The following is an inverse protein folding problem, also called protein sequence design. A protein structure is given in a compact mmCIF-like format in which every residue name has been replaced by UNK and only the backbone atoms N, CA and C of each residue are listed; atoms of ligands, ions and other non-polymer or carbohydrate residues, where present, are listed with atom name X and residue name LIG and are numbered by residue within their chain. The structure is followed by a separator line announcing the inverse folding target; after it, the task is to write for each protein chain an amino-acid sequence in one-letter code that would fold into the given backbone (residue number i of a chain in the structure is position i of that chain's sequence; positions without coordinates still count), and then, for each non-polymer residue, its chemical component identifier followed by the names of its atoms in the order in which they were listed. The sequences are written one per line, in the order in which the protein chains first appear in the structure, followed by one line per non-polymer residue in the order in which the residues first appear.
data_IF_436888382593
#
_entry.id   IF_436888382593
#
_cell.length_a   1.000
_cell.length_b   1.000
_cell.length_c   1.000
_cell.angle_alpha   90.00
_cell.angle_beta   90.00
_cell.angle_gamma   90.00
#
_symmetry.space_group_name_H-M   'P 1'
#
loop_
_entity.id
_entity.type
_entity.pdbx_description
1 polymer ?
#
# COMPACT_ATOMS: atom_id res chain seq x y z
N UNK A 1 -27.84 -8.45 9.34
CA UNK A 1 -28.13 -6.94 10.38
C UNK A 1 -29.38 -6.74 9.81
N UNK A 2 -29.47 -5.55 10.68
CA UNK A 2 -30.39 -5.46 10.10
C UNK A 2 -30.01 -3.75 9.50
N UNK A 3 -30.71 -3.09 8.73
CA UNK A 3 -29.92 -1.46 8.23
C UNK A 3 -29.30 -0.58 8.72
N UNK A 4 -30.00 -0.39 9.88
CA UNK A 4 -29.34 0.66 11.34
C UNK A 4 -28.07 0.05 12.16
N UNK A 5 -27.69 -1.03 11.56
CA UNK A 5 -26.45 -1.79 12.31
C UNK A 5 -25.41 -1.98 11.38
N UNK A 6 -25.75 -1.59 10.09
CA UNK A 6 -24.76 -1.74 9.01
C UNK A 6 -24.34 -0.13 8.70
N UNK A 7 -25.25 1.38 8.89
CA UNK A 7 -24.74 2.41 8.92
C UNK A 7 -24.01 2.56 9.81
N UNK A 8 -24.40 2.04 11.29
CA UNK A 8 -23.30 2.51 11.95
C UNK A 8 -22.22 2.25 12.07
N UNK A 9 -21.79 0.99 11.72
CA UNK A 9 -20.76 0.42 11.47
C UNK A 9 -19.62 1.06 10.28
N UNK A 10 -20.74 1.07 9.33
CA UNK A 10 -19.78 2.73 7.82
C UNK A 10 -19.31 3.70 8.54
N UNK A 11 -20.38 4.42 9.61
CA UNK A 11 -19.78 6.00 10.06
C UNK A 11 -18.91 5.71 11.16
N UNK A 12 -18.60 4.60 11.52
CA UNK A 12 -17.49 4.74 12.95
C UNK A 12 -16.43 4.24 11.84
N UNK A 13 -16.22 3.40 10.98
CA UNK A 13 -15.05 3.24 9.95
C UNK A 13 -14.31 4.72 9.34
N UNK A 14 -15.85 5.42 8.71
CA UNK A 14 -15.34 6.32 8.16
C UNK A 14 -14.59 7.66 9.48
N UNK A 15 -15.35 7.79 10.41
CA UNK A 15 -14.63 8.51 11.52
C UNK A 15 -13.46 7.72 11.87
N UNK A 16 -13.08 6.73 11.77
CA UNK A 16 -11.73 6.33 12.09
C UNK A 16 -10.51 6.65 11.32
N UNK A 17 -10.80 6.23 9.70
CA UNK A 17 -10.25 7.23 8.49
C UNK A 17 -10.02 8.42 8.77
N UNK A 18 -10.80 9.42 8.89
CA UNK A 18 -10.59 10.58 9.46
C UNK A 18 -9.96 10.95 10.38
N UNK A 19 -9.96 10.37 11.40
CA UNK A 19 -8.74 10.52 12.31
C UNK A 19 -7.47 10.35 12.73
N UNK A 20 -7.29 8.99 11.50
CA UNK A 20 -5.78 8.29 10.86
C UNK A 20 -5.72 9.51 9.82
N UNK A 21 -6.07 10.33 8.90
CA UNK A 21 -5.63 11.04 8.10
C UNK A 21 -5.65 12.65 8.00
N UNK A 22 -6.64 12.83 8.86
CA UNK A 22 -7.26 14.86 8.32
C UNK A 22 -6.77 15.32 10.28
N UNK A 23 -7.05 14.42 11.07
CA UNK A 23 -7.04 14.92 12.39
C UNK A 23 -5.66 14.86 13.13
N UNK A 24 -4.85 13.82 12.64
CA UNK A 24 -3.24 13.94 12.77
C UNK A 24 -2.74 14.94 12.71
N UNK A 25 -2.66 15.88 11.96
CA UNK A 25 -2.23 17.05 11.70
C UNK A 25 -2.48 18.16 13.08
N UNK A 26 -3.91 17.95 13.58
CA UNK A 26 -4.09 18.81 15.01
C UNK A 26 -3.48 18.20 15.96
N UNK A 27 -2.69 17.09 16.09
CA UNK A 27 -2.67 16.68 17.38
C UNK A 27 -1.49 17.44 17.95
N UNK A 28 -1.60 17.79 19.48
CA UNK A 28 -0.57 18.54 20.67
C UNK A 28 0.69 18.00 20.26
N UNK A 29 1.79 18.53 20.06
CA UNK A 29 2.91 18.19 20.21
C UNK A 29 3.56 17.00 21.56
N UNK A 30 2.78 16.90 22.47
CA UNK A 30 3.13 16.09 23.93
C UNK A 30 2.13 14.99 23.29
N UNK A 31 1.68 14.65 22.29
CA UNK A 31 0.36 13.68 22.22
C UNK A 31 0.27 13.40 20.87
N UNK A 32 1.52 13.47 20.07
CA UNK A 32 1.48 13.49 18.44
C UNK A 32 0.57 12.29 18.13
N UNK A 33 0.41 11.32 18.44
CA UNK A 33 -0.44 10.04 17.98
C UNK A 33 -2.04 10.00 19.08
N UNK A 34 -2.30 10.81 18.80
CA UNK A 34 -3.88 11.40 19.96
C UNK A 34 -4.92 10.50 19.17
N UNK A 35 -4.93 11.33 17.91
CA UNK A 35 -5.98 10.83 16.73
C UNK A 35 -5.86 9.21 16.42
N UNK A 36 -4.83 8.80 16.68
CA UNK A 36 -4.41 7.54 16.16
C UNK A 36 -4.79 6.85 16.97
N UNK A 37 -4.76 7.04 18.48
CA UNK A 37 -5.45 5.97 19.75
C UNK A 37 -7.40 6.35 19.57
N UNK A 38 -7.25 7.00 18.99
CA UNK A 38 -8.84 7.65 18.67
C UNK A 38 -9.63 6.26 17.79
N UNK A 39 -8.75 6.57 16.56
CA UNK A 39 -9.28 5.53 15.64
C UNK A 39 -9.10 4.33 15.89
N UNK A 40 -8.11 3.83 16.50
CA UNK A 40 -7.73 2.49 16.88
C UNK A 40 -9.32 1.91 17.53
N UNK A 41 -9.61 2.51 18.66
CA UNK A 41 -10.94 2.62 19.46
C UNK A 41 -11.91 2.26 18.40
N UNK A 42 -12.09 3.01 17.30
CA UNK A 42 -13.06 3.06 16.84
C UNK A 42 -13.30 1.35 15.97
N UNK A 43 -12.02 1.36 15.27
CA UNK A 43 -11.50 -0.19 14.20
C UNK A 43 -12.49 -0.96 15.34
N UNK A 44 -11.67 -1.58 16.44
CA UNK A 44 -12.12 -2.16 17.51
C UNK A 44 -13.22 -2.53 17.75
N UNK A 45 -14.05 -0.98 18.12
CA UNK A 45 -15.80 -1.08 18.03
C UNK A 45 -16.12 -1.75 16.61
N UNK A 46 -15.83 -1.66 15.08
CA UNK A 46 -16.37 -2.02 14.60
C UNK A 46 -16.47 -3.31 13.80
N UNK A 47 -14.79 -4.10 14.57
CA UNK A 47 -14.30 -5.09 14.40
C UNK A 47 -15.03 -6.20 15.73
N UNK A 48 -16.00 -5.72 16.68
CA UNK A 48 -16.71 -6.45 17.48
C UNK A 48 -18.40 -6.09 17.33
N UNK A 49 -18.83 -5.42 16.15
CA UNK A 49 -19.59 -5.71 15.67
C UNK A 49 -20.00 -6.19 14.35
N UNK A 50 -18.95 -6.79 13.89
CA UNK A 50 -18.94 -7.49 12.24
C UNK A 50 -19.18 -8.91 13.02
N UNK A 51 -18.57 -8.96 14.13
CA UNK A 51 -18.25 -10.24 15.03
C UNK A 51 -17.21 -11.53 14.28
N UNK A 52 -16.67 -12.45 14.91
CA UNK A 52 -15.69 -13.08 14.25
C UNK A 52 -15.84 -13.42 12.85
N UNK A 53 -14.73 -13.93 12.08
CA UNK A 53 -14.55 -14.78 10.89
C UNK A 53 -15.40 -15.79 11.35
N UNK A 54 -16.16 -16.55 10.66
CA UNK A 54 -16.49 -18.43 10.67
C UNK A 54 -14.98 -18.68 9.90
N UNK A 55 -14.59 -19.28 10.86
CA UNK A 55 -12.87 -19.72 10.63
C UNK A 55 -13.77 -21.64 9.96
N UNK A 56 -13.28 -21.48 9.28
CA UNK A 56 -13.21 -22.92 7.80
C UNK A 56 -12.35 -23.51 8.86
N UNK A 57 -13.47 -24.27 9.67
CA UNK A 57 -13.05 -25.67 10.03
C UNK A 57 -12.03 -26.34 9.45
N UNK A 58 -11.78 -26.52 7.99
CA UNK A 58 -11.00 -27.14 7.79
C UNK A 58 -9.54 -26.87 7.23
N UNK A 59 -9.22 -25.74 7.81
CA UNK A 59 -8.32 -25.07 8.11
C UNK A 59 -7.18 -25.65 9.31
N UNK A 60 -6.83 -26.69 9.84
CA UNK A 60 -6.32 -26.86 11.34
C UNK A 60 -5.71 -25.26 11.72
N UNK A 61 -5.65 -25.43 12.93
CA UNK A 61 -4.93 -24.26 14.08
C UNK A 61 -3.49 -24.20 13.10
N UNK A 62 -2.79 -23.64 12.35
CA UNK A 62 -1.29 -24.54 12.30
C UNK A 62 -0.69 -24.06 13.71
N UNK A 63 0.00 -25.19 13.51
CA UNK A 63 0.82 -25.23 15.04
C UNK A 63 2.09 -24.11 14.67
N UNK A 64 1.93 -22.67 15.30
CA UNK A 64 3.13 -22.18 14.85
C UNK A 64 3.64 -21.73 13.42
N UNK A 65 2.98 -22.07 12.28
CA UNK A 65 2.94 -21.65 11.13
C UNK A 65 3.02 -19.48 11.00
N UNK A 66 4.20 -19.12 11.71
CA UNK A 66 4.32 -17.71 11.06
C UNK A 66 4.30 -18.16 9.97
N UNK A 67 3.71 -17.08 8.83
CA UNK A 67 3.67 -16.98 7.47
C UNK A 67 5.10 -16.08 7.59
N UNK A 68 6.01 -17.70 7.50
CA UNK A 68 7.14 -17.34 7.07
C UNK A 68 7.63 -17.02 5.68
N UNK A 69 8.61 -16.41 5.70
CA UNK A 69 9.11 -15.95 4.19
C UNK A 69 9.20 -16.93 3.12
N UNK A 70 9.56 -18.33 3.53
CA UNK A 70 9.48 -19.48 2.95
C UNK A 70 8.08 -19.84 2.19
N UNK A 71 7.29 -19.43 2.79
CA UNK A 71 5.61 -19.90 2.09
C UNK A 71 5.40 -18.91 1.45
N UNK A 72 5.88 -17.73 1.14
CA UNK A 72 5.82 -16.54 -0.14
C UNK A 72 6.53 -17.16 -1.11
N UNK A 73 7.79 -17.61 -1.39
CA UNK A 73 8.50 -17.79 -2.26
C UNK A 73 8.44 -19.08 -3.17
N UNK A 74 7.06 -19.69 -2.66
CA UNK A 74 7.07 -20.90 -3.34
C UNK A 74 5.62 -21.48 -3.78
N UNK A 75 4.46 -20.11 -3.49
CA UNK A 75 3.46 -20.17 -3.89
C UNK A 75 2.57 -20.33 -5.41
N UNK A 76 2.04 -20.95 -5.53
CA UNK A 76 1.50 -21.44 -6.73
C UNK A 76 0.74 -19.80 -7.10
N UNK A 77 0.75 -20.21 -8.61
CA UNK A 77 -0.39 -18.38 -9.41
C UNK A 77 -1.83 -18.92 -8.49
N UNK A 78 -1.87 -17.76 -8.05
CA UNK A 78 -3.34 -17.31 -7.27
C UNK A 78 -4.14 -17.69 -8.00
N UNK A 79 -5.17 -18.68 -7.44
CA UNK A 79 -6.59 -18.97 -8.40
C UNK A 79 -7.62 -18.22 -8.19
N UNK A 80 -8.05 -17.21 -9.22
CA UNK A 80 -9.57 -16.82 -8.99
C UNK A 80 -10.93 -16.97 -8.58
N UNK A 81 -10.78 -16.90 -7.26
CA UNK A 81 -12.31 -16.65 -6.20
C UNK A 81 -12.89 -15.76 -6.42
N UNK A 82 -14.14 -16.01 -6.72
CA UNK A 82 -15.28 -14.85 -6.18
C UNK A 82 -15.46 -14.66 -4.97
N UNK A 83 -15.56 -13.07 -3.99
CA UNK A 83 -16.18 -12.99 -2.81
C UNK A 83 -17.89 -13.02 -2.61
N UNK A 84 -18.06 -14.47 -3.00
CA UNK A 84 -19.73 -14.40 -3.04
C UNK A 84 -19.97 -14.78 -1.59
N UNK A 85 -20.90 -14.60 -1.22
CA UNK A 85 -22.02 -14.65 0.03
C UNK A 85 -21.54 -13.45 1.52
N UNK A 86 -22.22 -14.16 2.27
CA UNK A 86 -22.00 -12.82 3.72
C UNK A 86 -20.94 -13.21 4.38
N UNK A 87 -20.60 -14.39 4.58
CA UNK A 87 -19.44 -14.79 5.01
C UNK A 87 -18.19 -14.24 4.35
N UNK A 88 -17.94 -14.42 2.78
CA UNK A 88 -17.44 -14.00 2.38
C UNK A 88 -16.67 -12.41 2.28
N UNK A 89 -17.90 -12.02 2.31
CA UNK A 89 -17.98 -10.24 2.10
C UNK A 89 -17.67 -10.00 3.92
N UNK A 90 -18.16 -10.11 5.12
CA UNK A 90 -17.50 -10.14 6.07
C UNK A 90 -16.48 -10.72 6.46
N UNK A 91 -15.50 -11.62 6.12
CA UNK A 91 -14.26 -12.04 5.95
C UNK A 91 -12.93 -11.04 5.23
N UNK A 92 -13.54 -10.40 4.42
CA UNK A 92 -13.03 -9.31 3.39
C UNK A 92 -12.96 -7.73 4.52
N UNK A 93 -14.17 -7.68 4.68
CA UNK A 93 -14.50 -6.64 5.49
C UNK A 93 -13.56 -6.35 6.74
N UNK A 94 -13.57 -7.71 7.89
CA UNK A 94 -12.27 -7.95 8.60
C UNK A 94 -11.19 -7.78 8.51
N UNK A 95 -10.88 -8.11 7.28
CA UNK A 95 -9.44 -8.28 6.45
C UNK A 95 -9.26 -6.67 6.72
N UNK A 96 -9.98 -6.01 6.17
CA UNK A 96 -9.62 -4.37 6.12
C UNK A 96 -9.49 -3.48 7.25
N UNK A 97 -10.22 -4.38 8.29
CA UNK A 97 -10.38 -3.51 10.00
C UNK A 97 -8.98 -3.71 10.08
N UNK A 98 -8.42 -5.81 10.53
CA UNK A 98 -6.69 -5.70 10.46
C UNK A 98 -5.94 -4.80 10.10
N UNK A 99 -6.21 -4.62 8.83
CA UNK A 99 -4.82 -4.12 7.75
C UNK A 99 -5.02 -2.43 8.27
N UNK A 100 -6.06 -2.05 8.93
CA UNK A 100 -5.88 -0.34 8.94
C UNK A 100 -5.52 -0.32 10.97
N UNK A 101 -6.08 -1.96 11.26
CA UNK A 101 -5.01 -1.77 12.55
C UNK A 101 -3.43 -2.24 12.94
N UNK A 102 -3.80 -2.95 11.71
CA UNK A 102 -1.91 -2.90 11.30
C UNK A 102 -1.14 -2.04 11.20
N UNK A 103 -1.14 -1.23 9.81
CA UNK A 103 -0.99 0.41 9.70
C UNK A 103 -1.16 1.33 11.17
N UNK A 104 -2.32 1.10 11.83
CA UNK A 104 -2.09 2.02 12.81
C UNK A 104 -1.00 1.41 14.19
N UNK A 105 -0.76 0.44 14.47
CA UNK A 105 0.11 -0.11 15.61
C UNK A 105 1.83 0.25 14.74
N UNK A 106 1.85 0.01 13.42
CA UNK A 106 2.96 0.42 12.76
C UNK A 106 3.28 1.78 13.38
N UNK A 107 2.41 2.43 12.69
CA UNK A 107 2.27 4.18 13.16
C UNK A 107 2.84 4.39 14.14
N UNK A 108 2.77 3.91 15.25
CA UNK A 108 2.58 4.23 16.57
C UNK A 108 3.97 3.65 17.28
N UNK A 109 4.47 2.55 16.52
CA UNK A 109 5.85 2.62 16.90
C UNK A 109 5.73 1.00 17.94
N UNK A 110 4.40 0.06 17.49
CA UNK A 110 3.76 -0.82 17.94
C UNK A 110 4.06 -2.59 17.11
N UNK A 111 5.35 -2.07 17.06
CA UNK A 111 5.36 -2.96 15.14
C UNK A 111 4.93 -4.33 15.10
N UNK A 112 5.24 -5.17 16.53
CA UNK A 112 4.65 -6.46 17.03
C UNK A 112 3.51 -6.58 17.00
N UNK A 113 2.31 -5.68 17.52
CA UNK A 113 0.77 -5.73 17.41
C UNK A 113 0.33 -5.49 16.00
N UNK A 114 0.90 -4.77 14.75
CA UNK A 114 1.05 -3.96 13.95
C UNK A 114 1.52 -5.41 12.51
N UNK A 115 2.18 -6.15 13.00
CA UNK A 115 2.62 -7.13 12.47
C UNK A 115 1.46 -8.69 12.40
N UNK A 116 1.28 -8.74 13.46
CA UNK A 116 0.12 -9.54 13.76
C UNK A 116 -1.15 -9.32 13.17
N UNK A 117 -1.74 -7.91 13.71
CA UNK A 117 -2.39 -7.65 12.46
C UNK A 117 -2.56 -7.82 10.86
N UNK A 118 -1.43 -7.31 10.20
CA UNK A 118 -1.50 -7.50 8.90
C UNK A 118 -1.13 -9.03 8.62
N UNK A 119 -0.61 -9.56 9.56
CA UNK A 119 -0.54 -11.79 8.77
C UNK A 119 -1.74 -11.68 9.17
N UNK A 120 -2.93 -11.44 9.47
CA UNK A 120 -4.57 -11.85 9.87
C UNK A 120 -4.96 -11.57 9.02
N UNK A 121 -4.46 -10.14 8.48
CA UNK A 121 -5.50 -9.71 7.50
C UNK A 121 -5.36 -10.63 5.86
N UNK A 122 -4.18 -10.96 6.28
CA UNK A 122 -3.11 -12.08 4.67
C UNK A 122 -4.20 -13.07 4.81
N UNK A 123 -4.37 -13.82 6.11
CA UNK A 123 -5.17 -15.00 6.26
C UNK A 123 -6.44 -14.93 5.83
N UNK A 124 -7.52 -13.65 6.57
CA UNK A 124 -8.92 -13.99 6.28
C UNK A 124 -8.97 -13.83 4.51
N UNK A 125 -7.81 -12.98 3.76
CA UNK A 125 -8.34 -12.88 2.79
C UNK A 125 -7.24 -13.72 1.58
N UNK A 126 -7.06 -14.90 2.07
CA UNK A 126 -5.66 -15.71 1.01
C UNK A 126 -6.57 -16.56 -0.01
N UNK A 127 -7.31 -16.85 0.34
CA UNK A 127 -8.67 -17.38 -0.58
C UNK A 127 -8.95 -16.73 -1.68
N UNK A 128 -9.16 -15.29 -1.28
CA UNK A 128 -9.64 -14.21 -2.23
C UNK A 128 -8.66 -13.22 -2.63
N UNK A 129 -7.40 -13.82 -2.87
CA UNK A 129 -5.99 -12.66 -2.83
C UNK A 129 -5.98 -12.36 -4.52
N UNK A 130 -6.55 -13.00 -5.68
CA UNK A 130 -6.57 -12.94 -6.89
C UNK A 130 -7.72 -12.12 -7.28
N UNK A 131 -9.22 -11.76 -6.62
CA UNK A 131 -9.68 -11.34 -6.77
C UNK A 131 -9.95 -10.01 -6.78
N UNK A 132 -10.83 -9.39 -7.75
CA UNK A 132 -11.36 -7.79 -7.83
C UNK A 132 -11.10 -6.78 -6.29
N UNK A 133 -11.54 -7.32 -5.57
CA UNK A 133 -12.78 -6.94 -3.91
C UNK A 133 -10.94 -7.44 -3.24
N UNK A 134 -9.68 -7.98 -3.38
CA UNK A 134 -9.10 -7.98 -2.37
C UNK A 134 -7.75 -8.14 -2.70
N UNK A 135 -7.29 -7.97 -3.90
CA UNK A 135 -5.90 -7.92 -4.65
C UNK A 135 -5.47 -6.62 -4.14
N UNK A 136 -6.31 -5.17 -3.80
CA UNK A 136 -5.37 -4.52 -3.77
C UNK A 136 -5.06 -4.26 -1.92
N UNK A 137 -6.00 -4.72 -1.11
CA UNK A 137 -6.16 -4.79 -0.13
C UNK A 137 -4.62 -5.75 0.55
N UNK A 138 -4.74 -7.29 -0.03
CA UNK A 138 -3.52 -8.12 0.34
C UNK A 138 -2.13 -7.89 -0.20
N UNK A 139 -2.09 -6.82 -1.70
CA UNK A 139 -0.56 -6.11 -1.74
C UNK A 139 -0.12 -5.43 -0.60
N UNK A 140 -1.29 -4.25 -0.40
CA UNK A 140 -0.97 -3.26 0.48
C UNK A 140 -0.61 -4.14 1.91
N UNK A 141 -1.32 -4.71 2.47
CA UNK A 141 -0.80 -5.66 3.64
C UNK A 141 0.66 -6.01 3.57
N UNK A 142 0.92 -7.22 1.71
CA UNK A 142 2.37 -7.54 1.46
C UNK A 142 3.64 -6.93 2.21
N UNK A 143 2.86 -5.19 1.02
CA UNK A 143 4.33 -4.28 1.13
C UNK A 143 4.11 -3.45 2.79
N UNK A 144 3.41 -3.35 3.61
CA UNK A 144 3.52 -3.14 4.56
C UNK A 144 4.56 -3.81 5.49
N UNK A 145 4.18 -5.04 5.62
CA UNK A 145 4.75 -6.33 5.88
C UNK A 145 6.48 -6.20 5.77
N UNK A 146 6.52 -6.00 4.63
CA UNK A 146 7.92 -5.93 3.16
C UNK A 146 8.55 -5.16 3.89
N UNK A 147 8.02 -3.47 4.05
CA UNK A 147 8.54 -2.78 5.19
C UNK A 147 9.12 -2.68 6.40
N UNK A 148 8.36 -3.38 6.93
CA UNK A 148 8.23 -3.91 8.68
C UNK A 148 9.68 -4.89 8.82
N UNK A 149 9.75 -5.76 8.12
CA UNK A 149 10.77 -6.61 8.01
C UNK A 149 12.16 -5.69 7.79
N UNK A 150 12.14 -4.73 6.51
CA UNK A 150 13.41 -4.11 6.15
C UNK A 150 13.80 -3.33 7.19
N UNK A 151 12.59 -2.74 8.38
CA UNK A 151 12.93 -1.86 9.30
C UNK A 151 14.10 -2.79 10.12
N UNK A 152 13.78 -3.95 10.39
CA UNK A 152 13.67 -5.11 11.62
C UNK A 152 15.49 -5.38 11.10
N UNK A 153 15.62 -4.92 9.93
CA UNK A 153 16.92 -5.51 9.43
C UNK A 153 16.68 -7.36 8.61
N UNK A 154 15.47 -7.72 8.27
CA UNK A 154 15.40 -9.30 7.92
C UNK A 154 15.28 -8.92 6.74
N UNK A 155 16.06 -8.55 5.96
CA UNK A 155 16.32 -8.30 4.74
C UNK A 155 15.75 -9.74 3.39
N UNK A 156 15.77 -10.84 3.73
CA UNK A 156 14.87 -12.16 3.36
C UNK A 156 14.05 -12.29 3.21
N UNK A 157 13.32 -11.70 4.47
CA UNK A 157 11.98 -12.16 4.76
C UNK A 157 11.37 -10.36 4.17
N UNK A 158 11.70 -9.63 4.00
CA UNK A 158 11.18 -8.40 3.63
C UNK A 158 11.15 -8.79 1.88
N UNK A 159 12.36 -9.15 1.35
CA UNK A 159 12.04 -9.90 -0.01
C UNK A 159 11.39 -10.51 -0.22
N UNK A 160 10.80 -11.48 0.37
CA UNK A 160 10.01 -12.67 0.18
C UNK A 160 8.46 -11.77 -0.02
N UNK A 161 8.08 -10.86 1.45
CA UNK A 161 6.87 -10.42 1.14
C UNK A 161 6.49 -9.68 -0.47
N UNK A 162 7.96 -8.92 -0.65
CA UNK A 162 7.43 -7.57 -1.94
C UNK A 162 7.58 -8.46 -3.23
N UNK A 163 8.22 -9.29 -3.31
CA UNK A 163 8.46 -10.27 -4.30
C UNK A 163 7.07 -10.98 -4.83
N UNK A 164 6.60 -11.27 -3.58
CA UNK A 164 5.22 -12.03 -3.77
C UNK A 164 4.00 -10.94 -4.32
N UNK A 165 4.23 -9.89 -3.68
CA UNK A 165 3.44 -8.77 -4.20
C UNK A 165 3.40 -8.32 -5.35
N UNK A 166 4.48 -8.07 -6.46
CA UNK A 166 4.81 -8.07 -7.03
C UNK A 166 4.31 -8.77 -8.68
N UNK A 167 4.58 -10.28 -7.86
CA UNK A 167 4.01 -11.50 -8.82
C UNK A 167 2.49 -11.59 -8.81
N UNK A 168 1.72 -10.89 -7.82
CA UNK A 168 0.22 -10.97 -7.39
C UNK A 168 0.23 -9.73 -8.27
N UNK A 169 0.61 -8.93 -8.41
CA UNK A 169 0.25 -7.57 -9.29
C UNK A 169 0.52 -8.22 -11.08
N UNK A 170 1.17 -8.45 -11.15
CA UNK A 170 1.84 -8.84 -12.64
C UNK A 170 1.10 -10.12 -13.25
N UNK A 171 0.15 -10.88 -12.41
CA UNK A 171 -0.28 -11.89 -12.60
C UNK A 171 -2.02 -11.22 -12.47
N UNK A 172 -2.54 -10.32 -11.50
CA UNK A 172 -3.66 -9.74 -11.94
C UNK A 172 -4.20 -8.58 -12.94
N UNK A 173 -2.60 -7.85 -13.27
CA UNK A 173 -2.44 -6.99 -14.36
C UNK A 173 -2.92 -7.60 -16.02
N UNK A 174 -2.21 -9.00 -15.56
CA UNK A 174 -2.24 -10.45 -16.90
C UNK A 174 -3.27 -11.12 -17.16
N UNK A 175 -4.10 -11.20 -16.34
CA UNK A 175 -5.44 -12.28 -16.03
C UNK A 175 -6.59 -11.46 -15.88
N UNK A 176 -6.79 -10.38 -15.65
CA UNK A 176 -8.30 -9.45 -14.90
C UNK A 176 -7.98 -7.99 -15.90
N UNK A 177 -6.83 -7.47 -15.17
CA UNK A 177 -6.56 -6.06 -15.68
C UNK A 177 -7.53 -4.87 -15.39
N UNK A 178 -8.80 -4.95 -14.42
CA UNK A 178 -9.63 -4.20 -13.94
C UNK A 178 -9.18 -3.66 -12.78
N UNK A 179 -9.57 -2.32 -12.29
CA UNK A 179 -9.42 -1.57 -11.50
C UNK A 179 -9.65 -2.07 -10.48
N UNK A 180 -8.73 -2.79 -9.63
CA UNK A 180 -9.68 -3.61 -8.13
C UNK A 180 -10.30 -2.53 -7.24
N UNK A 181 -11.30 -3.00 -6.10
CA UNK A 181 -11.63 -2.38 -5.60
C UNK A 181 -10.76 -1.73 -4.48
N UNK A 182 -10.44 -0.48 -4.25
CA UNK A 182 -9.58 -0.16 -3.10
C UNK A 182 -10.30 -0.12 -1.33
N UNK A 183 -9.71 -1.00 -0.38
CA UNK A 183 -10.21 -1.15 0.86
C UNK A 183 -11.22 -0.19 1.23
N UNK A 184 -10.91 0.57 1.43
CA UNK A 184 -12.38 1.28 1.71
C UNK A 184 -13.23 1.71 1.38
N UNK A 185 -13.70 1.20 0.25
CA UNK A 185 -14.96 1.05 -0.34
C UNK A 185 -15.90 0.04 -0.06
N UNK A 186 -15.20 -1.34 0.36
CA UNK A 186 -15.84 -2.30 1.76
C UNK A 186 -16.96 -1.56 2.16
N UNK A 187 -16.47 -0.19 2.97
CA UNK A 187 -17.47 0.37 4.25
C UNK A 187 -18.25 1.59 2.92
N UNK A 188 -18.24 1.85 1.82
CA UNK A 188 -18.85 2.83 1.58
C UNK A 188 -20.25 2.41 0.65
N UNK A 189 -21.16 3.26 0.25
CA UNK A 189 -21.95 2.98 -0.25
C UNK A 189 -21.89 2.68 -1.68
N UNK A 190 -22.79 2.80 -2.77
CA UNK A 190 -22.36 2.39 -4.13
C UNK A 190 -22.03 4.05 -4.67
N UNK A 191 -23.15 4.83 -4.01
CA UNK A 191 -22.69 6.26 -4.61
C UNK A 191 -21.84 7.31 -4.67
N UNK A 192 -20.63 6.24 -2.68
CA UNK A 192 -19.43 7.24 -2.50
C UNK A 192 -18.23 6.38 -2.98
N UNK A 193 -18.53 5.30 -3.72
CA UNK A 193 -17.39 4.50 -4.71
C UNK A 193 -16.25 5.77 -5.65
N UNK A 194 -15.38 5.23 -5.42
CA UNK A 194 -14.39 5.60 -6.43
C UNK A 194 -14.42 5.40 -7.89
N UNK A 195 -14.26 6.42 -8.53
CA UNK A 195 -14.12 6.01 -10.40
C UNK A 195 -13.20 4.83 -10.72
N UNK A 196 -13.47 4.19 -11.69
CA UNK A 196 -12.27 3.50 -12.06
C UNK A 196 -10.85 3.96 -11.91
N UNK A 197 -11.34 5.05 -12.70
CA UNK A 197 -9.89 6.29 -12.89
C UNK A 197 -9.48 6.35 -11.35
N UNK A 198 -9.72 6.26 -10.48
CA UNK A 198 -9.62 6.86 -9.02
C UNK A 198 -8.93 5.78 -8.70
N UNK A 199 -9.53 4.32 -8.67
CA UNK A 199 -8.89 3.16 -8.29
C UNK A 199 -7.63 2.30 -9.53
N UNK A 200 -7.78 2.34 -10.34
CA UNK A 200 -6.29 2.59 -11.52
C UNK A 200 -5.39 3.55 -10.89
N UNK A 201 -5.29 4.68 -10.56
CA UNK A 201 -4.16 5.58 -10.07
C UNK A 201 -3.84 5.04 -8.74
N UNK A 202 -5.17 4.74 -7.74
CA UNK A 202 -4.45 3.92 -6.47
C UNK A 202 -3.53 2.87 -6.17
N UNK A 203 -4.23 1.58 -6.97
CA UNK A 203 -3.99 0.80 -7.27
C UNK A 203 -1.98 1.01 -7.97
N UNK A 204 -2.06 1.65 -8.83
CA UNK A 204 -0.62 1.98 -9.51
C UNK A 204 0.72 2.56 -8.71
N UNK A 205 -0.43 3.52 -7.77
CA UNK A 205 0.56 3.61 -6.51
C UNK A 205 1.18 2.80 -5.65
N UNK A 206 0.14 1.91 -5.12
CA UNK A 206 -0.01 1.12 -4.51
C UNK A 206 1.57 0.07 -4.50
N UNK A 207 1.94 -0.85 -6.32
CA UNK A 207 2.77 -0.95 -6.84
C UNK A 207 4.13 -0.35 -7.17
N UNK A 208 3.67 0.71 -7.60
CA UNK A 208 4.97 1.88 -7.57
C UNK A 208 5.64 1.98 -6.19
N UNK A 209 4.63 1.66 -5.13
CA UNK A 209 5.59 2.19 -3.64
C UNK A 209 6.16 0.66 -3.31
N UNK A 210 5.77 -0.62 -4.21
CA UNK A 210 6.16 -2.09 -3.80
C UNK A 210 7.68 -2.11 -4.37
N UNK A 211 7.96 -1.34 -5.59
CA UNK A 211 8.80 -1.64 -6.16
C UNK A 211 9.84 -0.33 -5.95
N UNK A 212 9.79 0.50 -5.02
CA UNK A 212 10.78 1.79 -4.29
C UNK A 212 10.86 1.06 -2.86
N UNK A 213 10.18 -0.02 -2.28
CA UNK A 213 10.95 -0.91 -1.28
C UNK A 213 11.45 -1.73 -1.81
N UNK A 214 11.01 -2.79 -2.69
CA UNK A 214 12.20 -3.78 -3.11
C UNK A 214 13.49 -3.39 -3.77
N UNK A 215 13.57 -2.17 -4.74
CA UNK A 215 15.35 -1.06 -4.59
C UNK A 215 15.78 -0.91 -3.39
N UNK A 216 15.03 -0.15 -2.01
CA UNK A 216 15.72 -0.35 -0.56
C UNK A 216 16.31 -1.86 -0.06
N UNK A 217 15.82 -2.48 -0.22
CA UNK A 217 15.75 -3.78 -0.33
C UNK A 217 17.14 -4.40 -0.62
N UNK A 218 16.62 -4.58 -1.77
CA UNK A 218 17.97 -4.69 -2.96
C UNK A 218 19.34 -4.11 -2.66
N UNK A 219 19.04 -2.80 -2.23
CA UNK A 219 20.56 -2.07 -1.71
C UNK A 219 20.97 -2.44 -0.49
N UNK A 220 20.41 -3.12 0.16
CA UNK A 220 20.47 -3.97 1.22
C UNK A 220 21.43 -5.13 1.37
N UNK A 221 20.73 -5.76 0.29
CA UNK A 221 21.33 -7.21 -0.31
C UNK A 221 22.78 -6.65 -1.01
N UNK A 222 23.69 -5.25 -1.22
CA UNK A 222 24.14 -4.45 -1.91
C UNK A 222 24.12 -5.55 -3.66
N UNK A 223 22.98 -5.87 -3.99
CA UNK A 223 22.68 -6.72 -5.24
C UNK A 223 21.92 -5.24 -5.93
N UNK A 224 23.16 -4.35 -6.55
CA UNK A 224 23.26 -2.83 -6.68
C UNK A 224 22.18 -2.89 -8.09
N UNK A 225 22.95 -3.46 -8.77
CA UNK A 225 21.94 -3.63 -10.60
C UNK A 225 20.55 -3.88 -10.40
N UNK A 226 20.06 -4.44 -9.98
CA UNK A 226 18.90 -5.00 -9.42
C UNK A 226 18.27 -3.28 -8.35
N UNK A 227 18.53 -3.10 -7.54
CA UNK A 227 18.50 -1.67 -6.67
C UNK A 227 18.19 -0.49 -8.01
N UNK A 228 18.85 -0.50 -8.48
CA UNK A 228 19.07 0.41 -9.88
C UNK A 228 17.91 0.03 -10.86
N UNK A 229 17.42 -0.55 -10.78
CA UNK A 229 16.68 -1.38 -12.09
C UNK A 229 15.03 -1.08 -11.04
N UNK A 230 14.97 -1.83 -9.99
CA UNK A 230 13.46 -0.77 -9.32
C UNK A 230 13.50 0.51 -9.25
N UNK A 231 14.75 1.45 -8.83
CA UNK A 231 15.19 2.76 -8.83
C UNK A 231 14.54 3.70 -10.04
N UNK A 232 15.29 3.05 -11.22
CA UNK A 232 14.29 3.54 -12.24
C UNK A 232 13.19 3.14 -13.32
N UNK A 233 12.34 2.14 -12.45
CA UNK A 233 11.18 1.88 -12.85
C UNK A 233 10.04 2.49 -11.71
N UNK A 234 10.71 3.01 -10.55
CA UNK A 234 10.03 3.64 -9.80
C UNK A 234 9.85 5.18 -10.38
N UNK A 235 11.20 5.61 -10.99
CA UNK A 235 11.02 7.35 -11.08
C UNK A 235 10.36 7.58 -12.81
N UNK A 236 10.21 6.34 -13.65
CA UNK A 236 9.58 6.00 -14.72
C UNK A 236 8.05 5.85 -14.15
N UNK A 237 7.57 5.45 -13.55
CA UNK A 237 5.97 5.07 -13.33
C UNK A 237 5.52 6.45 -12.31
N UNK A 238 6.59 7.00 -11.80
CA UNK A 238 6.07 8.06 -10.78
C UNK A 238 5.64 9.23 -11.86
N UNK A 239 6.32 9.46 -12.98
CA UNK A 239 6.04 10.21 -14.03
C UNK A 239 4.89 9.95 -15.00
N UNK A 240 4.95 8.58 -14.91
CA UNK A 240 3.46 8.60 -16.26
C UNK A 240 2.41 8.31 -15.13
N UNK A 241 2.03 8.61 -14.03
CA UNK A 241 0.99 8.44 -13.00
C UNK A 241 0.94 10.20 -12.32
N UNK A 242 1.67 11.08 -12.47
CA UNK A 242 2.56 12.27 -12.11
C UNK A 242 2.03 12.38 -10.73
N UNK A 243 2.21 11.40 -10.03
CA UNK A 243 2.76 10.83 -8.34
C UNK A 243 3.68 11.25 -7.95
N UNK A 244 4.66 12.22 -8.16
CA UNK A 244 5.84 12.80 -7.38
C UNK A 244 5.70 13.85 -6.87
N UNK A 245 6.67 14.30 -5.99
CA UNK A 245 7.48 15.69 -6.03
C UNK A 245 8.20 16.07 -6.29
N UNK A 246 8.42 17.27 -7.34
CA UNK A 246 9.16 17.53 -8.01
C UNK A 246 10.98 17.63 -7.83
N UNK A 247 11.31 18.22 -6.44
CA UNK A 247 12.05 17.97 -5.92
C UNK A 247 12.75 16.90 -5.48
N UNK A 248 12.12 15.97 -4.70
CA UNK A 248 12.54 14.65 -4.56
C UNK A 248 12.70 13.55 -5.55
N UNK A 249 11.66 13.77 -6.02
CA UNK A 249 12.41 12.88 -8.17
C UNK A 249 13.56 13.33 -8.46
N UNK A 250 13.49 14.90 -8.63
CA UNK A 250 15.09 15.38 -9.16
C UNK A 250 16.08 14.77 -8.53
N UNK A 251 15.90 14.86 -7.49
CA UNK A 251 17.41 14.19 -6.44
C UNK A 251 17.24 12.68 -6.61
N UNK A 252 16.40 11.93 -6.65
CA UNK A 252 16.27 10.34 -6.66
C UNK A 252 16.79 10.26 -8.46
N UNK A 253 16.84 10.80 -9.02
CA UNK A 253 17.33 10.84 -10.54
C UNK A 253 18.65 11.13 -10.73
N UNK A 254 19.24 12.14 -9.97
CA UNK A 254 20.51 12.72 -10.33
C UNK A 254 21.21 11.84 -9.32
N UNK A 255 20.73 10.90 -8.52
CA UNK A 255 21.23 9.95 -7.36
C UNK A 255 21.27 8.64 -8.55
N UNK A 256 20.49 8.21 -9.03
CA UNK A 256 20.67 6.83 -10.04
C UNK A 256 21.51 7.51 -11.01
N UNK A 257 21.66 8.53 -11.39
CA UNK A 257 22.57 9.04 -12.30
C UNK A 257 24.25 8.79 -12.27
N UNK A 258 24.31 8.85 -10.70
CA UNK A 258 25.61 8.67 -10.27
C UNK A 258 26.02 7.13 -10.23
N UNK A 259 24.93 6.44 -10.09
CA UNK A 259 24.99 4.82 -9.98
C UNK A 259 25.78 4.31 -11.67
N UNK A 260 24.92 5.20 -12.46
CA UNK A 260 25.23 4.71 -13.71
C UNK A 260 26.91 5.18 -14.06
N UNK A 261 26.92 6.60 -13.63
CA UNK A 261 28.59 6.84 -14.19
C UNK A 261 29.60 5.92 -13.76
N UNK A 262 29.12 5.26 -12.43
CA UNK A 262 30.08 4.37 -11.58
C UNK A 262 30.39 3.46 -12.72
N UNK A 263 29.22 2.58 -13.29
CA UNK A 263 29.16 1.65 -14.07
C UNK A 263 29.38 1.88 -15.48
N UNK A 264 29.50 3.14 -15.68
CA UNK A 264 30.36 3.33 -17.60
C UNK A 264 29.05 3.29 -18.12
N UNK A 265 27.75 3.44 -17.88
CA UNK A 265 26.88 3.72 -18.29
C UNK A 265 26.59 5.15 -18.82
N UNK A 266 27.28 5.98 -19.65
CA UNK A 266 27.26 7.22 -19.65
C UNK A 266 26.09 8.00 -20.15
N UNK A 267 25.46 6.75 -21.07
CA UNK A 267 24.19 7.31 -22.09
C UNK A 267 23.02 7.66 -20.90
N UNK A 268 23.03 6.77 -19.97
CA UNK A 268 21.31 6.20 -19.39
C UNK A 268 22.16 7.27 -17.82
N UNK A 269 22.68 7.66 -17.35
CA UNK A 269 23.38 8.79 -16.86
C UNK A 269 22.89 10.14 -17.06
N UNK A 270 23.48 10.23 -18.54
CA UNK A 270 23.34 11.83 -19.08
C UNK A 270 21.64 11.85 -19.46
N UNK A 271 20.48 10.75 -19.25
CA UNK A 271 19.50 10.53 -19.53
C UNK A 271 18.72 10.96 -18.01
N UNK A 272 18.70 10.44 -17.17
CA UNK A 272 18.66 10.73 -15.70
C UNK A 272 18.84 11.84 -14.74
N UNK A 273 20.36 12.72 -15.12
CA UNK A 273 20.62 13.97 -15.00
C UNK A 273 19.99 15.00 -16.01
N UNK A 274 19.67 14.43 -17.46
CA UNK A 274 18.81 15.86 -17.64
C UNK A 274 17.52 15.60 -17.43
N UNK A 275 16.86 14.44 -17.14
CA UNK A 275 15.84 14.67 -17.07
C UNK A 275 15.29 15.10 -15.58
N UNK A 276 16.18 14.83 -14.52
CA UNK A 276 16.29 15.72 -12.94
C UNK A 276 16.42 17.42 -13.28
N UNK A 277 17.07 18.30 -14.25
CA UNK A 277 17.35 19.13 -14.44
C UNK A 277 15.95 19.89 -15.11
N UNK A 278 15.36 18.65 -15.97
CA UNK A 278 13.85 19.39 -16.28
C UNK A 278 12.82 19.42 -15.54
N UNK A 279 12.91 18.31 -14.73
CA UNK A 279 11.45 18.03 -13.55
C UNK A 279 11.91 19.24 -12.65
N UNK A 280 12.95 19.50 -12.05
CA UNK A 280 13.60 20.43 -11.18
C UNK A 280 13.62 21.59 -11.47
N UNK A 281 13.72 22.00 -12.89
CA UNK A 281 13.32 23.82 -13.43
C UNK A 281 11.77 23.85 -13.69
N UNK A 282 10.90 22.75 -13.52
CA UNK A 282 9.48 23.07 -13.60
C UNK A 282 9.23 23.80 -12.55
N UNK A 283 9.80 23.46 -10.76
CA UNK A 283 9.43 24.20 -9.76
C UNK A 283 9.55 25.60 -9.73
N UNK A 284 10.06 26.16 -10.38
CA UNK A 284 10.11 27.57 -9.82
C UNK A 284 8.83 28.41 -11.61
N UNK A 285 8.34 27.71 -12.11
CA UNK A 285 7.61 27.86 -13.08
C UNK A 285 5.97 28.09 -12.64
N UNK A 286 5.62 27.39 -11.30
CA UNK A 286 4.11 27.37 -10.77
C UNK A 286 3.91 28.92 -10.98
N UNK A 287 2.78 29.23 -11.75
CA UNK A 287 2.03 30.82 -11.26
C UNK A 287 1.86 31.00 -10.69
N UNK A 288 3.00 32.15 -9.61
CA UNK A 288 2.23 32.58 -8.02
C UNK A 288 1.13 33.20 -8.90
N UNK A 289 0.02 33.19 -8.00
CA UNK A 289 -1.23 33.76 -7.98
C UNK A 289 -1.63 35.28 -8.24
N UNK A 290 -0.84 36.15 -8.89
CA UNK A 290 -0.65 37.23 -9.34
C UNK A 290 -0.11 37.32 -10.92
N UNK A 291 -0.23 36.28 -11.47
CA UNK A 291 -0.19 36.12 -12.74
C UNK A 291 -1.23 35.95 -13.41
N UNK A 292 -2.26 35.43 -12.97
CA UNK A 292 -3.70 35.50 -13.83
C UNK A 292 -4.41 36.97 -13.57
N UNK A 293 -3.80 37.77 -13.00
CA UNK A 293 -4.78 39.11 -12.94
C UNK A 293 -4.23 39.78 -14.60
N UNK A 294 -2.92 39.93 -14.83
CA UNK A 294 -2.37 40.08 -16.05
C UNK A 294 -3.30 39.83 -17.54
N UNK A 295 -3.73 38.42 -17.87
CA UNK A 295 -4.51 37.66 -18.77
C UNK A 295 -5.80 38.57 -19.01
N UNK A 296 -6.27 39.08 -18.11
CA UNK A 296 -7.42 39.95 -18.11
C UNK A 296 -7.63 41.41 -18.38
N UNK A 297 -6.74 41.93 -19.18
CA UNK A 297 -6.83 43.34 -19.76
C UNK A 297 -6.43 43.21 -21.37
#
# INVERSE_FOLDING_TARGET
MAEDGWAEICEKFQAALALSRVELHKNPEKEPYKSKYGARVLLEEVRALLGPALEDEDERPPAEDGLGPEDHARELPAELVEVEGPVARRAVRLAVIEFHLGVNHIDTEELSAGEEHLVKCLRLVRKYRLSPDCVSLYIQAQNNLGILWSEREEIETAQAYLHSSEALYNQYMKEIGSPPLDPTEHFLPEEEKLTEQERSKRFEKVYTHNLYYLAQVYQHMEVFERAAHYCHSTLKRQLEHNAYQPIEWAINAATLSQFYINKLCFMEARHCLSAANVIFGQTGKNPTTEDRQHRRA
#
